data_IF_937923622756
#
_entry.id   IF_937923622756
#
_cell.length_a   1.000
_cell.length_b   1.000
_cell.length_c   1.000
_cell.angle_alpha   90.00
_cell.angle_beta   90.00
_cell.angle_gamma   90.00
#
_symmetry.space_group_name_H-M   'P 1'
#
loop_
_entity.id
_entity.type
_entity.pdbx_description
1 polymer ?
#
# COMPACT_ATOMS: atom_id res chain seq x y z
N UNK A 1 14.41 15.93 -13.59
CA UNK A 1 13.56 14.96 -12.98
C UNK A 1 13.69 14.96 -11.14
N UNK A 2 14.58 14.47 -10.31
CA UNK A 2 14.75 15.41 -8.95
C UNK A 2 14.38 16.45 -8.71
N UNK A 3 15.26 17.30 -9.65
CA UNK A 3 15.56 18.96 -8.94
C UNK A 3 13.84 19.03 -9.21
N UNK A 4 12.87 18.66 -9.82
CA UNK A 4 11.56 19.57 -10.30
C UNK A 4 10.92 19.22 -9.06
N UNK A 5 11.08 17.93 -8.70
CA UNK A 5 10.42 17.01 -7.39
C UNK A 5 11.12 17.53 -6.65
N UNK A 6 11.79 17.87 -6.34
CA UNK A 6 12.57 18.92 -4.88
C UNK A 6 11.91 20.00 -4.56
N UNK A 7 11.51 20.51 -6.03
CA UNK A 7 10.69 22.11 -6.33
C UNK A 7 9.05 22.05 -6.25
N UNK A 8 8.57 20.94 -5.88
CA UNK A 8 7.25 20.62 -5.51
C UNK A 8 6.54 20.63 -7.48
N UNK A 9 7.28 20.75 -8.22
CA UNK A 9 6.97 20.60 -9.94
C UNK A 9 6.78 18.98 -10.18
N UNK A 10 6.14 18.31 -9.61
CA UNK A 10 5.34 16.98 -10.51
C UNK A 10 3.90 16.67 -9.61
N UNK A 11 3.70 15.90 -10.61
CA UNK A 11 2.37 15.22 -10.52
C UNK A 11 1.79 15.15 -9.04
N UNK A 12 0.46 15.43 -9.17
CA UNK A 12 0.27 16.07 -7.54
C UNK A 12 1.16 16.24 -6.49
N UNK A 13 2.20 16.77 -7.16
CA UNK A 13 3.20 17.51 -6.25
C UNK A 13 2.18 18.98 -5.33
N UNK A 14 2.76 19.41 -4.38
CA UNK A 14 3.87 19.13 -3.82
C UNK A 14 3.81 18.19 -2.70
N UNK A 15 5.12 16.70 -2.73
CA UNK A 15 4.35 15.79 -1.93
C UNK A 15 4.71 16.26 -0.94
N UNK A 16 5.29 16.89 0.08
CA UNK A 16 5.77 17.27 1.61
C UNK A 16 4.33 17.80 1.71
N UNK A 17 3.71 18.34 1.01
CA UNK A 17 2.03 19.29 0.97
C UNK A 17 1.21 17.97 0.92
N UNK A 18 0.80 17.41 0.37
CA UNK A 18 0.22 16.09 0.21
C UNK A 18 0.41 15.32 1.22
N UNK A 19 1.53 14.79 1.56
CA UNK A 19 2.37 13.73 2.89
C UNK A 19 1.07 14.39 4.05
N UNK A 20 1.22 15.82 4.46
CA UNK A 20 1.12 16.77 5.91
C UNK A 20 -0.49 16.57 6.01
N UNK A 21 -0.98 17.43 4.81
CA UNK A 21 -2.44 17.13 4.72
C UNK A 21 -3.14 16.27 5.13
N UNK A 22 -2.96 15.08 4.60
CA UNK A 22 -3.18 13.52 4.59
C UNK A 22 -3.51 13.29 6.24
N UNK A 23 -2.16 13.25 6.77
CA UNK A 23 -1.57 13.19 7.93
C UNK A 23 -2.23 14.01 9.05
N UNK A 24 -2.70 15.24 8.89
CA UNK A 24 -3.62 16.07 9.66
C UNK A 24 -4.67 15.77 9.90
N UNK A 25 -5.52 15.06 8.77
CA UNK A 25 -6.92 14.81 8.31
C UNK A 25 -6.99 13.26 9.32
N UNK A 26 -5.83 12.22 9.50
CA UNK A 26 -6.04 11.35 10.01
C UNK A 26 -5.90 11.49 11.65
N UNK A 27 -5.58 12.71 12.07
CA UNK A 27 -5.42 13.27 13.32
C UNK A 27 -6.76 13.73 14.24
N UNK A 28 -7.46 14.63 12.92
CA UNK A 28 -8.53 15.09 13.25
C UNK A 28 -9.80 14.49 12.64
N UNK A 29 -9.52 13.52 12.01
CA UNK A 29 -10.63 12.46 11.71
C UNK A 29 -10.47 11.28 11.54
N UNK A 30 -10.03 10.50 12.81
CA UNK A 30 -9.43 9.26 12.81
C UNK A 30 -10.14 7.91 12.64
N UNK A 31 -11.78 8.24 12.45
CA UNK A 31 -12.33 7.18 12.22
C UNK A 31 -12.46 7.23 10.60
N UNK A 32 -12.23 8.25 9.78
CA UNK A 32 -12.63 8.51 8.39
C UNK A 32 -11.03 8.06 7.55
N UNK A 33 -10.23 8.28 7.96
CA UNK A 33 -8.94 8.25 7.75
C UNK A 33 -7.93 7.79 8.30
N UNK A 34 -7.34 6.58 8.03
CA UNK A 34 -6.18 5.74 8.22
C UNK A 34 -5.09 6.49 7.52
N UNK A 35 -3.86 6.63 8.19
CA UNK A 35 -2.31 6.72 7.63
C UNK A 35 -1.48 5.56 8.01
N UNK A 36 -1.08 5.08 6.93
CA UNK A 36 -0.36 4.06 6.93
C UNK A 36 1.40 4.71 6.09
N UNK A 37 2.19 3.99 6.80
CA UNK A 37 3.60 4.20 6.15
C UNK A 37 3.80 3.56 5.52
N UNK A 38 4.71 3.20 4.21
CA UNK A 38 4.93 2.00 3.35
C UNK A 38 6.32 0.91 4.05
N UNK A 39 6.98 1.78 5.37
CA UNK A 39 7.69 1.00 5.52
C UNK A 39 7.30 0.43 6.86
N UNK A 40 6.27 0.57 7.86
CA UNK A 40 5.80 0.19 8.14
C UNK A 40 5.10 -1.37 8.42
N UNK A 41 4.20 -0.50 7.08
CA UNK A 41 3.43 -1.99 6.19
C UNK A 41 4.32 -3.08 6.17
N UNK A 42 5.88 -2.65 5.89
CA UNK A 42 7.03 -4.06 5.07
C UNK A 42 6.93 -4.79 6.85
N UNK A 43 7.59 -3.96 7.71
CA UNK A 43 8.46 -4.31 9.11
C UNK A 43 7.35 -4.82 9.61
N UNK A 44 6.04 -4.42 9.47
CA UNK A 44 5.02 -5.68 10.43
C UNK A 44 3.54 -5.37 9.83
N UNK A 45 3.70 -6.69 8.69
CA UNK A 45 2.34 -6.19 7.43
C UNK A 45 1.00 -7.21 8.41
N UNK A 46 1.41 -7.68 9.34
CA UNK A 46 -0.05 -8.82 9.85
C UNK A 46 -0.16 -7.43 10.94
N UNK A 47 0.50 -6.61 11.42
CA UNK A 47 -0.49 -5.71 12.43
C UNK A 47 -0.89 -4.55 11.80
N UNK A 48 -0.14 -4.04 10.72
CA UNK A 48 -0.79 -3.19 9.87
C UNK A 48 -2.41 -3.62 8.69
N UNK A 49 -2.23 -5.16 8.59
CA UNK A 49 -3.59 -5.72 8.16
C UNK A 49 -4.90 -5.47 8.99
N UNK A 50 -4.16 -6.41 10.12
CA UNK A 50 -5.60 -6.44 11.21
C UNK A 50 -6.16 -4.75 11.06
N UNK A 51 -5.14 -3.78 11.91
CA UNK A 51 -5.68 -2.50 11.77
C UNK A 51 -6.64 -1.67 10.91
N UNK A 52 -6.28 -2.33 9.54
CA UNK A 52 -6.69 -1.66 8.30
C UNK A 52 -7.91 -2.90 8.39
N UNK A 53 -8.36 -4.12 8.89
CA UNK A 53 -9.53 -4.61 8.79
C UNK A 53 -10.13 -4.16 10.03
N UNK A 54 -9.73 -3.80 11.15
CA UNK A 54 -10.38 -3.03 12.11
C UNK A 54 -11.18 -1.80 11.86
N UNK A 55 -10.06 -1.00 10.86
CA UNK A 55 -10.92 0.30 10.47
C UNK A 55 -11.39 0.18 9.35
N UNK A 56 -11.71 -0.78 8.29
CA UNK A 56 -12.72 -0.93 7.86
C UNK A 56 -14.02 -1.82 8.56
N UNK A 57 -14.30 -1.86 9.50
CA UNK A 57 -15.41 -2.20 10.33
C UNK A 57 -15.74 -3.63 9.89
N UNK A 58 -14.68 -4.53 9.74
CA UNK A 58 -14.57 -5.61 9.27
C UNK A 58 -12.96 -6.45 9.79
N UNK A 59 -13.05 -6.50 11.15
CA UNK A 59 -12.09 -7.22 11.85
C UNK A 59 -11.91 -8.96 11.77
N UNK A 60 -10.59 -9.17 11.76
CA UNK A 60 -11.12 -10.88 12.01
C UNK A 60 -11.57 -11.50 13.34
N UNK A 61 -12.02 -12.54 13.24
CA UNK A 61 -12.76 -13.61 13.95
C UNK A 61 -11.33 -14.36 14.64
N UNK A 62 -10.93 -14.31 16.15
CA UNK A 62 -10.73 -15.21 16.42
C UNK A 62 -10.61 -16.87 15.56
N UNK A 63 -11.98 -17.24 15.06
CA UNK A 63 -11.45 -18.47 14.27
C UNK A 63 -10.88 -18.18 12.92
N UNK A 64 -10.54 -16.67 12.15
CA UNK A 64 -9.95 -16.31 11.22
C UNK A 64 -8.27 -16.52 11.58
N UNK A 65 -8.43 -16.42 13.08
CA UNK A 65 -6.63 -16.04 13.17
C UNK A 65 -5.91 -16.54 13.53
N UNK A 66 -6.76 -17.92 14.30
CA UNK A 66 -7.05 -19.61 14.32
C UNK A 66 -6.35 -20.20 12.98
N UNK A 67 -6.83 -19.96 11.96
CA UNK A 67 -7.29 -20.67 10.95
C UNK A 67 -6.47 -19.73 10.11
N UNK A 68 -5.39 -18.99 10.22
CA UNK A 68 -4.13 -18.46 9.66
C UNK A 68 -4.56 -17.44 8.64
N UNK A 69 -5.67 -17.59 8.46
CA UNK A 69 -6.72 -16.38 7.23
C UNK A 69 -5.78 -15.26 7.13
N UNK A 70 -5.21 -14.72 7.73
CA UNK A 70 -4.10 -13.29 7.83
C UNK A 70 -2.88 -13.67 6.80
N UNK A 71 -2.48 -14.79 7.22
CA UNK A 71 -1.18 -15.27 6.98
C UNK A 71 -1.75 -15.28 5.47
N UNK A 72 -2.49 -16.17 4.77
CA UNK A 72 -3.31 -16.31 3.40
C UNK A 72 -3.22 -15.28 2.66
N UNK A 73 -3.69 -14.55 2.82
CA UNK A 73 -4.22 -12.83 2.30
C UNK A 73 -2.94 -12.36 2.17
N UNK A 74 -1.72 -12.44 3.48
CA UNK A 74 -0.60 -12.05 3.31
C UNK A 74 0.48 -12.86 2.25
N UNK A 75 0.14 -13.42 1.65
CA UNK A 75 0.81 -14.91 1.36
C UNK A 75 0.16 -13.93 -0.31
N UNK A 76 -1.00 -14.12 -0.21
CA UNK A 76 -1.87 -13.53 -2.10
C UNK A 76 -1.16 -12.58 -2.42
N UNK A 77 -1.42 -11.32 -1.38
CA UNK A 77 -1.00 -10.11 -1.67
C UNK A 77 0.32 -9.34 -1.67
N UNK A 78 1.29 -10.43 -1.45
CA UNK A 78 2.49 -10.43 -1.50
C UNK A 78 3.16 -9.68 -2.88
N UNK A 79 4.50 -8.99 -2.90
CA UNK A 79 4.80 -8.41 -3.85
C UNK A 79 5.29 -9.90 -4.87
N UNK A 80 6.24 -10.77 -4.10
CA UNK A 80 6.78 -12.00 -4.83
C UNK A 80 5.57 -12.53 -5.49
N UNK A 81 4.36 -12.93 -5.00
CA UNK A 81 2.91 -13.59 -5.57
C UNK A 81 2.12 -12.65 -6.79
N UNK A 82 1.96 -11.18 -6.26
CA UNK A 82 1.42 -10.48 -7.71
C UNK A 82 2.14 -10.00 -8.48
N UNK A 83 3.62 -9.79 -8.22
CA UNK A 83 4.62 -9.69 -9.50
C UNK A 83 4.89 -10.80 -10.25
N UNK A 84 4.61 -12.31 -10.04
CA UNK A 84 4.79 -13.38 -10.76
C UNK A 84 3.39 -13.78 -11.60
N UNK A 85 2.28 -13.14 -11.29
CA UNK A 85 1.14 -13.29 -11.94
C UNK A 85 0.98 -13.05 -12.99
N UNK A 86 0.47 -14.01 -14.02
CA UNK A 86 0.61 -13.54 -15.61
C UNK A 86 0.18 -12.89 -16.13
N UNK A 87 -1.52 -12.61 -15.34
CA UNK A 87 -1.66 -10.81 -15.53
C UNK A 87 -0.75 -9.52 -15.65
N UNK A 88 0.04 -9.86 -14.76
CA UNK A 88 1.04 -8.82 -14.37
C UNK A 88 2.24 -8.88 -15.12
N UNK A 89 2.31 -9.81 -15.39
CA UNK A 89 3.68 -9.90 -16.42
C UNK A 89 3.90 -9.76 -17.88
N UNK A 90 2.18 -10.56 -18.72
CA UNK A 90 1.79 -10.18 -20.20
C UNK A 90 0.95 -9.34 -19.87
N UNK A 91 0.29 -9.03 -18.83
CA UNK A 91 -1.42 -7.82 -19.62
C UNK A 91 -0.65 -6.64 -19.25
N UNK A 92 -1.69 -5.33 -20.26
CA UNK A 92 -2.18 -4.35 -19.95
C UNK A 92 -2.92 -3.70 -19.79
N UNK A 93 -2.64 -2.57 -19.27
CA UNK A 93 -3.77 -1.45 -18.53
C UNK A 93 -4.42 -1.45 -19.81
N UNK A 94 -5.48 -0.37 -19.82
CA UNK A 94 -6.61 0.24 -20.74
C UNK A 94 -5.78 0.95 -21.40
N UNK A 95 -4.91 1.95 -21.03
CA UNK A 95 -4.22 2.68 -21.93
C UNK A 95 -2.65 2.27 -22.52
N UNK A 96 -2.74 0.42 -22.36
CA UNK A 96 -1.57 -0.01 -23.51
C UNK A 96 -0.24 -0.22 -22.52
N UNK A 97 -0.56 0.00 -21.22
CA UNK A 97 0.82 0.26 -20.27
C UNK A 97 0.83 -1.08 -19.91
N UNK A 98 2.47 -1.57 -19.96
CA UNK A 98 2.12 -2.86 -19.67
C UNK A 98 2.03 -3.27 -17.65
N UNK A 99 1.27 -4.14 -17.65
CA UNK A 99 1.12 -4.42 -15.73
C UNK A 99 2.77 -4.31 -15.27
N UNK A 100 3.42 -4.67 -15.50
CA UNK A 100 4.95 -4.66 -14.86
C UNK A 100 5.54 -3.51 -14.74
N UNK A 101 5.30 -2.30 -15.39
CA UNK A 101 5.75 -1.33 -14.66
C UNK A 101 5.34 -0.80 -13.54
N UNK A 102 4.07 -1.51 -12.57
CA UNK A 102 3.76 -1.38 -11.54
C UNK A 102 4.58 -1.95 -10.44
N UNK A 103 5.51 -3.30 -11.06
CA UNK A 103 6.18 -3.96 -10.30
C UNK A 103 7.56 -3.82 -10.40
N UNK A 104 8.30 -3.25 -10.20
CA UNK A 104 9.38 -3.03 -9.96
C UNK A 104 10.72 -3.51 -9.07
N UNK A 105 11.09 -3.26 -7.62
CA UNK A 105 11.98 -3.62 -7.04
C UNK A 105 10.71 -4.24 -5.82
N UNK A 106 10.27 -3.54 -5.09
CA UNK A 106 9.61 -3.47 -3.96
C UNK A 106 10.53 -3.55 -3.13
N UNK A 107 11.26 -2.91 -3.05
CA UNK A 107 12.11 -2.91 -1.51
C UNK A 107 12.21 -1.36 -0.96
N UNK A 108 13.07 -1.10 0.37
CA UNK A 108 13.01 0.15 0.83
C UNK A 108 14.46 0.43 0.35
N UNK A 109 14.48 1.99 0.21
CA UNK A 109 15.74 1.67 0.19
C UNK A 109 16.82 1.97 -1.38
N UNK A 110 15.86 1.80 -2.31
CA UNK A 110 16.85 1.29 -3.33
C UNK A 110 16.61 2.65 -4.32
#
# INVERSE_FOLDING_TARGET
MFDLFCKGASLYGPFWNHVLDYWKQSIEIPNKTLFLIYQEIKKEPKIHLKRLAEFMECPFSIEEETSRVVDEILKMYSFENLSNLEVNTNGKFLTREAYTFFFRRGEIGD
#
